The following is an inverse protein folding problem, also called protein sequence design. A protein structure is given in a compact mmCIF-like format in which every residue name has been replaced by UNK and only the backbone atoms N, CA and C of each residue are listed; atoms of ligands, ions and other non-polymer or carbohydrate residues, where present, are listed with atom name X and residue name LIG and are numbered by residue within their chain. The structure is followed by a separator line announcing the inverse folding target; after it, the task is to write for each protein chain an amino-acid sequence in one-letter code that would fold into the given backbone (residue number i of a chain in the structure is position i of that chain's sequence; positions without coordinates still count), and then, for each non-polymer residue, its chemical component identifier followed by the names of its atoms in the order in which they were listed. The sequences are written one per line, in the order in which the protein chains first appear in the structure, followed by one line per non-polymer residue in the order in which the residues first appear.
data_IF_126889830011
#
_entry.id   IF_126889830011
#
_cell.length_a   1.000
_cell.length_b   1.000
_cell.length_c   1.000
_cell.angle_alpha   90.00
_cell.angle_beta   90.00
_cell.angle_gamma   90.00
#
_symmetry.space_group_name_H-M   'P 1'
#
loop_
_entity.id
_entity.type
_entity.pdbx_description
1 polymer ?
#
# COMPACT_ATOMS: atom_id res chain seq x y z
N UNK A 1 -8.75 4.70 -36.48
CA UNK A 1 -7.77 4.02 -35.96
C UNK A 1 -8.50 3.79 -34.84
N UNK A 2 -8.61 2.62 -34.05
CA UNK A 2 -9.02 1.66 -32.92
C UNK A 2 -8.21 1.78 -32.19
N UNK A 3 -7.87 2.79 -31.30
CA UNK A 3 -7.56 1.87 -29.82
C UNK A 3 -7.71 0.75 -29.31
N UNK A 4 -6.86 -0.51 -29.57
CA UNK A 4 -7.48 -1.59 -28.65
C UNK A 4 -7.05 -1.35 -27.16
N UNK A 5 -8.27 -1.41 -26.49
CA UNK A 5 -8.15 -1.04 -25.16
C UNK A 5 -7.65 -2.40 -24.34
N UNK A 6 -6.21 -2.05 -23.68
CA UNK A 6 -5.85 -2.80 -22.68
C UNK A 6 -6.58 -3.49 -21.98
N UNK A 7 -6.66 -5.27 -22.19
CA UNK A 7 -7.98 -5.66 -21.28
C UNK A 7 -7.27 -6.04 -20.00
N UNK A 8 -7.48 -5.19 -18.33
CA UNK A 8 -6.98 -4.88 -17.41
C UNK A 8 -7.44 -6.68 -16.65
N UNK A 9 -7.42 -7.71 -16.79
CA UNK A 9 -7.55 -8.97 -16.58
C UNK A 9 -6.22 -9.02 -15.56
N UNK A 10 -5.97 -9.31 -14.99
CA UNK A 10 -5.41 -9.66 -13.77
C UNK A 10 -5.20 -10.97 -13.12
N UNK A 11 -4.69 -11.91 -13.96
CA UNK A 11 -4.47 -13.61 -13.70
C UNK A 11 -3.85 -13.27 -12.34
N UNK A 12 -4.64 -14.08 -11.59
CA UNK A 12 -3.69 -14.12 -10.17
C UNK A 12 -3.49 -16.03 -10.00
N UNK A 13 -2.88 -16.12 -9.69
CA UNK A 13 -1.91 -17.30 -9.47
C UNK A 13 -2.46 -18.18 -8.68
N UNK A 14 -3.12 -19.14 -8.19
CA UNK A 14 -3.18 -19.70 -6.40
C UNK A 14 -1.86 -20.39 -6.35
N UNK A 15 -0.89 -19.73 -5.67
CA UNK A 15 -0.02 -20.49 -4.91
C UNK A 15 -0.22 -21.37 -3.88
N UNK A 16 0.39 -22.24 -3.10
CA UNK A 16 0.05 -23.60 -2.00
C UNK A 16 1.57 -24.03 -1.88
N UNK A 17 1.56 -23.89 -0.20
CA UNK A 17 2.46 -24.59 0.32
C UNK A 17 4.30 -24.20 0.28
N UNK A 18 5.72 -24.13 0.60
CA UNK A 18 6.38 -23.89 0.74
C UNK A 18 7.41 -24.04 -0.49
N UNK A 19 6.92 -24.77 -1.47
CA UNK A 19 7.08 -25.09 -2.52
C UNK A 19 6.59 -24.36 -3.46
N UNK A 20 5.90 -23.92 -3.30
CA UNK A 20 4.86 -23.11 -4.83
C UNK A 20 5.28 -21.65 -3.97
N UNK A 21 5.85 -21.16 -2.88
CA UNK A 21 6.07 -20.11 -2.67
C UNK A 21 7.33 -19.54 -2.83
N UNK A 22 8.44 -20.88 -2.38
CA UNK A 22 9.75 -20.58 -3.20
C UNK A 22 10.06 -20.50 -4.81
N UNK A 23 9.19 -21.22 -6.03
CA UNK A 23 9.14 -21.22 -6.47
C UNK A 23 8.54 -19.86 -7.45
N UNK A 24 7.71 -19.02 -7.05
CA UNK A 24 7.04 -17.79 -6.72
C UNK A 24 8.81 -16.46 -6.50
N UNK A 25 9.29 -16.68 -5.67
CA UNK A 25 9.95 -15.77 -5.03
C UNK A 25 11.26 -16.09 -5.90
N UNK A 26 11.71 -16.88 -6.38
CA UNK A 26 12.83 -17.43 -7.52
C UNK A 26 12.00 -16.38 -9.20
N UNK A 27 11.16 -16.57 -8.82
CA UNK A 27 10.60 -15.73 -10.41
C UNK A 27 10.60 -14.13 -9.98
N UNK A 28 10.27 -13.76 -9.13
CA UNK A 28 10.50 -12.50 -8.57
C UNK A 28 11.66 -11.69 -8.55
N UNK A 29 12.64 -12.75 -8.15
CA UNK A 29 13.95 -12.68 -7.86
C UNK A 29 15.26 -12.72 -9.68
N UNK A 30 14.40 -13.05 -10.19
CA UNK A 30 15.15 -13.24 -11.82
C UNK A 30 14.59 -11.88 -12.14
N UNK A 31 15.87 -11.01 -12.64
CA UNK A 31 16.17 -10.08 -12.83
C UNK A 31 16.01 -9.66 -14.70
N UNK A 32 15.79 -10.70 -15.80
CA UNK A 32 15.23 -10.87 -16.68
C UNK A 32 13.57 -11.14 -16.90
N UNK A 33 12.94 -10.98 -15.46
CA UNK A 33 11.49 -11.58 -16.01
C UNK A 33 11.08 -10.03 -15.76
N UNK A 34 10.31 -10.26 -17.23
CA UNK A 34 9.10 -9.01 -17.19
C UNK A 34 7.77 -8.38 -16.43
N UNK A 35 8.47 -8.64 -14.96
CA UNK A 35 7.78 -8.04 -14.23
C UNK A 35 7.71 -5.77 -13.99
N UNK A 36 6.00 -6.14 -14.46
CA UNK A 36 5.43 -5.06 -14.79
C UNK A 36 5.83 -4.08 -13.21
N UNK A 37 7.09 -3.29 -13.17
CA UNK A 37 7.32 -2.66 -12.22
C UNK A 37 6.45 -1.27 -12.29
N UNK A 38 6.31 -0.89 -11.18
CA UNK A 38 4.87 0.41 -10.97
C UNK A 38 5.98 1.43 -11.59
N UNK A 39 5.74 2.32 -12.51
CA UNK A 39 6.89 3.48 -13.23
C UNK A 39 6.44 4.65 -12.75
N UNK A 40 5.50 4.44 -12.03
CA UNK A 40 5.11 5.81 -10.90
C UNK A 40 5.67 6.07 -9.53
N UNK A 41 5.75 7.25 -9.16
CA UNK A 41 5.93 7.13 -8.01
C UNK A 41 4.84 6.76 -7.24
N UNK A 42 4.76 5.55 -6.01
CA UNK A 42 3.73 5.13 -5.64
C UNK A 42 3.72 6.21 -4.34
N UNK A 43 2.26 7.04 -3.93
CA UNK A 43 2.17 7.91 -3.19
C UNK A 43 2.39 7.11 -1.53
N UNK A 44 3.37 7.42 -0.89
CA UNK A 44 3.89 6.32 0.43
C UNK A 44 2.58 6.33 1.36
N UNK A 45 1.75 5.86 1.80
CA UNK A 45 1.20 5.46 2.86
C UNK A 45 0.97 6.72 4.07
N UNK A 46 0.12 8.16 4.08
CA UNK A 46 0.58 9.33 5.17
C UNK A 46 0.27 8.47 6.38
N UNK A 47 1.05 8.68 7.42
CA UNK A 47 -0.02 8.64 8.48
C UNK A 47 -0.63 9.22 9.38
N UNK A 48 -1.33 8.07 9.91
CA UNK A 48 -2.83 8.84 10.56
C UNK A 48 -2.60 8.73 11.80
N UNK A 49 -3.22 9.54 12.56
CA UNK A 49 -3.52 9.81 14.25
C UNK A 49 -5.51 9.68 14.31
N UNK A 50 -5.52 8.48 15.05
CA UNK A 50 -6.91 9.08 15.10
C UNK A 50 -6.94 9.69 16.95
N UNK A 51 -7.91 10.79 16.91
CA UNK A 51 -7.88 11.48 18.29
C UNK A 51 -8.80 10.11 19.47
N UNK A 52 -8.08 10.29 20.48
CA UNK A 52 -8.81 9.67 21.60
C UNK A 52 -9.96 10.22 21.95
N UNK A 53 -10.33 11.28 21.94
CA UNK A 53 -11.44 12.10 22.97
C UNK A 53 -12.16 12.28 21.49
N UNK A 54 -12.60 12.60 20.17
CA UNK A 54 -13.47 12.65 19.58
C UNK A 54 -13.18 11.98 18.25
N UNK A 55 -12.78 11.16 17.99
CA UNK A 55 -12.35 9.62 17.11
C UNK A 55 -11.88 10.64 15.76
N UNK A 56 -11.46 11.71 15.35
CA UNK A 56 -11.27 12.22 14.30
C UNK A 56 -10.04 11.96 13.91
N UNK A 57 -9.94 11.64 12.70
CA UNK A 57 -8.45 11.20 11.98
C UNK A 57 -8.14 12.55 11.49
N UNK A 58 -6.44 12.71 12.11
CA UNK A 58 -5.60 13.55 12.07
C UNK A 58 -4.29 13.28 11.00
N UNK A 59 -3.81 14.11 10.00
CA UNK A 59 -2.60 13.55 9.54
C UNK A 59 -1.67 13.22 10.93
N UNK A 60 -0.74 12.30 10.70
CA UNK A 60 0.39 11.66 11.51
C UNK A 60 1.32 12.83 12.29
N UNK A 61 1.39 13.92 11.37
CA UNK A 61 2.62 14.99 11.79
C UNK A 61 2.07 16.17 12.76
N UNK A 62 0.93 15.88 13.13
CA UNK A 62 -0.12 16.58 13.98
C UNK A 62 0.16 16.65 15.37
N UNK A 63 0.52 17.41 16.29
CA UNK A 63 0.36 17.41 17.46
C UNK A 63 -1.18 17.49 18.01
N UNK A 64 -1.80 18.24 17.96
CA UNK A 64 -3.27 19.05 17.56
C UNK A 64 -4.50 17.95 17.05
N UNK A 65 -5.11 17.83 17.62
CA UNK A 65 -6.45 17.38 16.94
C UNK A 65 -7.07 18.32 16.34
N UNK A 66 -7.40 18.28 14.87
CA UNK A 66 -8.19 19.54 14.07
C UNK A 66 -9.48 19.52 14.48
N UNK A 67 -10.10 18.79 15.17
CA UNK A 67 -11.71 19.32 15.28
C UNK A 67 -11.53 19.57 16.94
N UNK A 68 -11.35 18.70 17.37
CA UNK A 68 -11.87 18.96 18.96
C UNK A 68 -10.56 20.01 19.85
N UNK A 69 -9.23 20.19 19.39
CA UNK A 69 -8.42 21.00 19.79
C UNK A 69 -7.08 19.98 20.98
N UNK A 70 -7.48 19.07 21.28
CA UNK A 70 -7.41 17.46 22.37
C UNK A 70 -5.68 17.14 21.63
N UNK A 71 -4.72 17.24 22.99
CA UNK A 71 -3.15 16.69 22.20
C UNK A 71 -3.46 15.13 21.58
N UNK A 72 -2.42 15.06 20.50
CA UNK A 72 -2.29 13.65 19.64
C UNK A 72 -1.30 13.31 20.05
N UNK A 73 -0.47 13.48 21.09
CA UNK A 73 0.86 12.78 21.92
C UNK A 73 0.53 11.27 22.16
N UNK A 74 0.86 10.56 21.96
CA UNK A 74 1.15 9.24 22.56
C UNK A 74 1.42 9.39 24.20
N UNK A 75 0.66 9.07 24.79
CA UNK A 75 1.03 8.60 26.32
C UNK A 75 2.22 7.60 26.16
N UNK A 76 3.38 7.70 26.81
CA UNK A 76 4.49 6.28 26.49
C UNK A 76 3.89 5.41 27.75
#
# INVERSE_FOLDING_TARGET
MAEKGRSDKLEVARITGVQGIRAAMARLADDEAEVPLPTDEVDAPRPVKTCAVCAADNDGTRDTCWNCGASLRRVR
#
